data_IF_185072932462
#
_entry.id   IF_185072932462
#
_cell.length_a   1.000
_cell.length_b   1.000
_cell.length_c   1.000
_cell.angle_alpha   90.00
_cell.angle_beta   90.00
_cell.angle_gamma   90.00
#
_symmetry.space_group_name_H-M   'P 1'
#
loop_
_entity.id
_entity.type
_entity.pdbx_description
1 polymer ?
#
# COMPACT_ATOMS: atom_id res chain seq x y z
N UNK A 1 -25.16 -9.04 -19.70
CA UNK A 1 -23.93 -8.87 -18.74
C UNK A 1 -24.05 -7.53 -18.37
N UNK A 2 -24.68 -6.96 -17.19
CA UNK A 2 -24.39 -5.38 -17.02
C UNK A 2 -23.35 -5.25 -16.46
N UNK A 3 -22.38 -4.68 -16.80
CA UNK A 3 -21.49 -4.02 -16.60
C UNK A 3 -21.43 -2.78 -15.24
N UNK A 4 -21.20 -2.85 -14.16
CA UNK A 4 -21.69 -2.60 -13.13
C UNK A 4 -19.90 -1.09 -13.56
N UNK A 5 -21.08 -0.05 -14.03
CA UNK A 5 -19.61 1.31 -13.85
C UNK A 5 -19.01 1.54 -12.76
N UNK A 6 -17.69 1.42 -12.06
CA UNK A 6 -17.63 1.71 -10.51
C UNK A 6 -17.11 3.05 -10.80
N UNK A 7 -17.41 4.40 -9.90
CA UNK A 7 -16.44 4.91 -9.00
C UNK A 7 -15.40 5.33 -8.53
N UNK A 8 -14.76 5.68 -7.78
CA UNK A 8 -13.37 5.88 -6.97
C UNK A 8 -13.79 6.90 -5.10
N UNK A 9 -14.29 6.45 -4.41
CA UNK A 9 -14.15 7.23 -3.35
C UNK A 9 -12.85 6.83 -2.96
N UNK A 10 -11.96 7.91 -2.38
CA UNK A 10 -10.44 8.11 -1.68
C UNK A 10 -10.22 8.89 -0.71
N UNK A 11 -9.19 8.50 0.30
CA UNK A 11 -8.43 9.17 1.45
C UNK A 11 -7.77 9.52 1.43
N UNK A 12 -6.72 10.13 0.67
CA UNK A 12 -5.28 10.33 0.59
C UNK A 12 -4.57 10.73 2.00
N UNK A 13 -3.46 10.38 1.75
CA UNK A 13 -2.11 11.12 3.30
C UNK A 13 -3.01 10.56 4.80
N UNK A 14 -3.71 10.08 4.85
CA UNK A 14 -4.11 9.86 6.27
C UNK A 14 -2.76 9.96 6.93
N UNK A 15 -2.06 10.74 7.73
CA UNK A 15 -0.68 10.82 8.73
C UNK A 15 -1.26 9.68 10.29
N UNK A 16 -0.59 8.91 10.81
CA UNK A 16 -0.43 8.29 12.08
C UNK A 16 1.18 8.30 12.21
N UNK A 17 1.23 8.28 13.48
CA UNK A 17 2.66 8.16 14.27
C UNK A 17 2.22 6.45 14.34
N UNK A 18 3.65 5.62 14.05
CA UNK A 18 3.61 4.11 14.40
C UNK A 18 5.18 4.08 13.91
N UNK A 19 5.09 2.55 14.94
CA UNK A 19 6.97 2.03 14.92
C UNK A 19 6.34 1.27 13.62
N UNK A 20 6.92 1.00 12.80
CA UNK A 20 7.19 0.45 11.37
C UNK A 20 8.95 0.00 11.34
N UNK A 21 8.80 -1.50 11.62
CA UNK A 21 10.21 -2.39 11.50
C UNK A 21 10.72 -1.27 12.34
N UNK A 22 12.20 -1.57 11.94
CA UNK A 22 13.42 -0.80 12.39
C UNK A 22 14.05 0.44 11.75
N UNK A 23 14.36 1.08 12.57
CA UNK A 23 15.14 2.69 11.58
C UNK A 23 15.99 2.60 11.04
N UNK A 24 17.07 3.54 10.30
CA UNK A 24 18.75 2.81 10.03
C UNK A 24 19.44 2.93 10.96
N UNK A 25 18.74 3.39 11.83
CA UNK A 25 20.07 2.61 13.06
C UNK A 25 19.82 1.63 13.62
N UNK A 26 18.62 0.73 13.04
CA UNK A 26 18.27 -0.55 13.97
C UNK A 26 17.53 -0.44 15.32
N UNK A 27 16.51 0.70 15.48
CA UNK A 27 15.48 1.00 16.96
C UNK A 27 14.33 1.35 16.26
N UNK A 28 13.49 0.88 17.50
CA UNK A 28 12.23 0.85 17.33
C UNK A 28 11.85 2.07 17.49
N UNK A 29 11.79 3.07 16.52
CA UNK A 29 11.27 4.72 17.19
C UNK A 29 9.90 4.72 16.00
N UNK A 30 8.98 5.75 16.81
CA UNK A 30 7.42 6.16 16.06
C UNK A 30 8.05 7.39 15.18
N UNK A 31 7.34 6.94 13.72
CA UNK A 31 7.71 7.75 12.70
C UNK A 31 6.38 7.94 12.12
N UNK A 32 6.38 8.79 11.34
CA UNK A 32 5.32 9.25 10.42
C UNK A 32 4.67 8.32 9.33
N UNK A 33 3.67 7.69 9.19
CA UNK A 33 3.52 6.89 7.86
C UNK A 33 1.96 7.51 7.69
N UNK A 34 1.96 7.59 6.19
CA UNK A 34 1.33 8.12 5.64
C UNK A 34 0.01 7.15 4.49
N UNK A 35 -0.96 7.10 5.34
CA UNK A 35 -1.88 5.79 4.80
C UNK A 35 -2.98 6.37 3.64
N UNK A 36 -2.93 6.02 2.49
CA UNK A 36 -4.00 6.53 1.46
C UNK A 36 -4.95 5.05 1.28
N UNK A 37 -6.12 5.22 0.87
CA UNK A 37 -6.95 4.09 0.56
C UNK A 37 -8.10 4.73 -0.95
N UNK A 38 -8.33 3.99 -1.65
CA UNK A 38 -9.03 3.64 -2.60
C UNK A 38 -9.99 2.30 -2.91
N UNK A 39 -11.49 3.11 -2.95
CA UNK A 39 -12.66 2.41 -2.89
C UNK A 39 -13.24 2.30 -3.99
N UNK A 40 -13.23 1.58 -5.12
CA UNK A 40 -14.32 1.19 -6.32
C UNK A 40 -15.77 1.05 -5.55
N UNK A 41 -16.30 2.35 -6.06
CA UNK A 41 -17.76 2.51 -5.33
C UNK A 41 -18.45 2.18 -6.90
N UNK A 42 -19.69 1.27 -6.35
CA UNK A 42 -20.84 1.37 -7.35
C UNK A 42 -21.94 2.77 -7.91
N UNK A 43 -21.20 3.18 -9.17
CA UNK A 43 -21.91 4.38 -9.15
C UNK A 43 -23.16 4.83 -8.88
N UNK A 44 -24.18 3.80 -9.46
CA UNK A 44 -25.53 3.79 -8.98
C UNK A 44 -25.97 3.77 -7.38
N UNK A 45 -24.76 3.44 -6.32
CA UNK A 45 -25.19 3.89 -5.21
C UNK A 45 -24.69 5.44 -4.75
N UNK A 46 -23.88 6.18 -5.75
CA UNK A 46 -23.97 7.28 -5.47
C UNK A 46 -25.14 8.41 -5.89
N UNK A 47 -25.53 8.12 -7.33
CA UNK A 47 -26.47 8.42 -7.66
C UNK A 47 -27.72 8.40 -7.03
N UNK A 48 -28.08 6.99 -6.11
CA UNK A 48 -29.09 6.74 -5.23
C UNK A 48 -28.72 8.13 -3.73
N UNK A 49 -27.69 7.74 -3.47
CA UNK A 49 -27.51 8.92 -2.34
C UNK A 49 -27.84 10.31 -2.64
N UNK A 50 -27.24 10.36 -4.08
CA UNK A 50 -27.62 11.85 -4.61
C UNK A 50 -28.68 11.99 -4.60
N UNK A 51 -29.89 11.09 -5.24
CA UNK A 51 -31.27 11.21 -4.80
C UNK A 51 -31.97 11.67 -3.73
N UNK A 52 -31.83 10.93 -3.04
CA UNK A 52 -31.75 10.49 -1.50
C UNK A 52 -31.73 11.55 -0.59
N UNK A 53 -30.54 12.48 -0.61
CA UNK A 53 -30.06 13.27 -0.10
C UNK A 53 -29.58 13.03 1.31
N UNK A 54 -29.38 11.81 1.92
CA UNK A 54 -29.28 11.68 2.90
C UNK A 54 -27.76 10.54 3.50
N UNK A 55 -27.21 11.35 4.05
CA UNK A 55 -25.32 10.83 4.02
C UNK A 55 -25.84 9.67 4.78
N UNK A 56 -26.85 9.08 5.06
CA UNK A 56 -26.97 7.12 5.46
C UNK A 56 -26.43 6.83 4.54
N UNK A 57 -27.03 7.07 3.06
CA UNK A 57 -26.82 6.07 1.93
C UNK A 57 -25.63 6.56 1.11
N UNK A 58 -24.91 7.28 1.59
CA UNK A 58 -23.38 7.51 1.15
C UNK A 58 -22.71 6.54 2.04
N UNK A 59 -20.68 5.86 1.41
CA UNK A 59 -19.88 5.39 1.94
C UNK A 59 -19.55 6.63 3.17
N UNK A 60 -19.52 5.95 4.37
CA UNK A 60 -19.28 7.27 5.48
C UNK A 60 -17.43 7.29 5.30
N UNK A 61 -16.69 7.80 4.83
CA UNK A 61 -15.21 8.14 4.67
C UNK A 61 -14.64 8.81 6.23
N UNK A 62 -15.68 9.29 7.51
CA UNK A 62 -15.30 9.54 8.78
C UNK A 62 -15.11 7.91 9.49
N UNK A 63 -16.18 7.26 9.11
CA UNK A 63 -16.05 5.45 9.86
C UNK A 63 -13.78 5.12 9.00
N UNK A 64 -13.72 5.12 8.34
CA UNK A 64 -12.87 4.81 6.82
C UNK A 64 -11.80 5.47 7.98
N UNK A 65 -11.38 7.08 8.14
CA UNK A 65 -10.59 7.03 8.82
C UNK A 65 -10.42 7.19 10.37
N UNK A 66 -11.50 7.33 10.80
CA UNK A 66 -11.45 6.86 12.20
C UNK A 66 -10.45 4.82 12.56
N UNK A 67 -10.81 4.53 11.47
CA UNK A 67 -10.73 3.02 10.96
C UNK A 67 -8.93 3.30 10.94
N UNK A 68 -8.50 4.21 10.53
CA UNK A 68 -6.68 4.29 10.19
C UNK A 68 -6.52 4.85 10.99
N UNK A 69 -6.94 5.66 11.73
CA UNK A 69 -6.49 6.37 12.76
C UNK A 69 -6.35 5.46 13.90
N UNK A 70 -7.50 4.51 14.47
CA UNK A 70 -7.03 3.42 15.33
C UNK A 70 -5.47 2.67 15.52
N UNK A 71 -4.75 3.02 14.19
CA UNK A 71 -3.50 2.46 14.34
C UNK A 71 -2.50 3.28 14.58
N UNK A 72 -2.77 4.59 15.43
CA UNK A 72 -1.60 5.56 15.40
C UNK A 72 -1.29 4.79 17.31
N UNK A 73 -0.24 5.24 16.77
CA UNK A 73 1.04 4.86 18.19
C UNK A 73 0.90 3.06 18.59
N UNK A 74 0.84 2.29 17.28
CA UNK A 74 1.14 1.04 16.87
C UNK A 74 2.53 0.72 16.99
N UNK A 75 2.51 -0.47 17.30
CA UNK A 75 4.05 -1.00 16.13
C UNK A 75 4.17 -2.38 15.11
N UNK A 76 4.38 -2.38 14.46
CA UNK A 76 4.35 -3.34 13.13
C UNK A 76 6.17 -3.92 12.69
N UNK A 77 5.63 -4.90 12.26
CA UNK A 77 6.89 -5.65 12.03
C UNK A 77 7.87 -4.79 10.69
N UNK A 78 6.98 -4.53 10.15
CA UNK A 78 6.92 -3.74 8.63
C UNK A 78 5.88 -3.12 8.02
N UNK A 79 5.77 -2.51 6.72
CA UNK A 79 5.50 -1.35 5.90
C UNK A 79 4.18 -2.55 5.80
N UNK A 80 4.42 -3.51 5.03
CA UNK A 80 3.40 -4.79 4.58
C UNK A 80 2.31 -4.74 5.64
N UNK A 81 2.79 -5.13 7.07
CA UNK A 81 2.12 -5.53 7.89
C UNK A 81 1.06 -4.41 8.26
N UNK A 82 1.49 -3.12 8.33
CA UNK A 82 0.88 -1.80 8.72
C UNK A 82 -0.15 -1.92 7.78
N UNK A 83 0.07 -1.90 6.26
CA UNK A 83 -1.05 -2.15 5.47
C UNK A 83 -2.02 -2.90 5.36
N UNK A 84 -1.54 -4.31 5.71
CA UNK A 84 -2.51 -5.55 6.29
C UNK A 84 -3.38 -5.21 6.90
N UNK A 85 -3.13 -4.86 8.33
CA UNK A 85 -3.84 -4.22 9.59
C UNK A 85 -4.60 -2.90 9.08
N UNK A 86 -4.18 -2.25 8.13
CA UNK A 86 -5.06 -0.83 7.49
C UNK A 86 -6.33 -1.79 6.89
N UNK A 87 -6.02 -2.82 6.57
CA UNK A 87 -7.39 -3.24 5.16
C UNK A 87 -8.03 -3.80 6.16
N UNK A 88 -7.50 -4.69 7.37
CA UNK A 88 -8.12 -5.60 8.64
C UNK A 88 -9.07 -4.53 8.90
N UNK A 89 -8.82 -3.54 9.55
CA UNK A 89 -9.65 -2.25 10.20
C UNK A 89 -10.66 -1.68 9.12
N UNK A 90 -10.21 -1.36 8.06
CA UNK A 90 -11.33 -1.20 6.77
C UNK A 90 -12.27 -2.07 6.56
N UNK A 91 -12.18 -3.16 6.62
CA UNK A 91 -13.00 -4.43 6.62
C UNK A 91 -13.96 -4.82 7.66
N UNK A 92 -13.11 -4.30 9.14
CA UNK A 92 -14.14 -4.49 10.07
C UNK A 92 -15.15 -3.52 10.62
N UNK A 93 -15.00 -2.04 9.68
CA UNK A 93 -15.50 -0.74 9.51
C UNK A 93 -17.30 -0.60 9.03
N UNK A 94 -17.84 -2.06 8.36
CA UNK A 94 -18.64 -2.45 8.03
C UNK A 94 -18.89 -2.04 6.64
N UNK A 95 -17.96 -1.44 6.23
CA UNK A 95 -17.82 -0.76 4.48
C UNK A 95 -17.52 -2.09 3.96
N UNK A 96 -18.41 -3.26 3.57
CA UNK A 96 -18.56 -4.90 2.89
C UNK A 96 -17.43 -4.63 1.90
N UNK A 97 -17.22 -6.09 1.96
CA UNK A 97 -16.44 -6.51 0.86
C UNK A 97 -16.37 -5.79 -0.54
N UNK A 98 -15.11 -5.15 -0.63
CA UNK A 98 -15.38 -3.86 -1.80
C UNK A 98 -13.70 -4.24 -2.09
N UNK A 99 -13.71 -4.55 -3.21
CA UNK A 99 -12.55 -4.24 -4.01
C UNK A 99 -11.42 -2.62 -3.52
N UNK A 100 -10.35 -2.48 -2.46
CA UNK A 100 -9.96 -2.06 -1.95
C UNK A 100 -8.63 -1.46 -2.38
N UNK A 101 -7.40 -0.45 -3.13
CA UNK A 101 -6.24 -0.09 -2.66
C UNK A 101 -5.53 0.27 -1.87
N UNK A 102 -4.99 0.08 -1.14
CA UNK A 102 -4.24 0.43 0.37
C UNK A 102 -2.30 0.71 -0.25
N UNK A 103 -2.51 2.14 0.19
CA UNK A 103 -0.72 2.66 0.20
C UNK A 103 -0.50 2.87 1.23
N UNK A 104 0.77 2.15 1.83
CA UNK A 104 1.08 3.04 3.15
C UNK A 104 2.64 3.65 2.54
N UNK A 105 2.77 4.74 2.70
CA UNK A 105 3.87 5.41 2.75
C UNK A 105 4.92 6.18 3.77
N UNK A 106 6.13 5.83 3.83
CA UNK A 106 7.28 6.06 4.89
C UNK A 106 7.78 7.02 4.32
N UNK A 107 7.71 8.68 4.48
CA UNK A 107 8.67 9.07 3.67
C UNK A 107 9.58 9.50 3.92
N UNK A 108 10.83 8.75 5.20
CA UNK A 108 11.51 8.98 5.74
C UNK A 108 12.27 7.49 5.64
N UNK A 109 11.96 6.31 5.13
CA UNK A 109 12.02 5.05 5.67
C UNK A 109 13.42 4.40 4.96
N UNK A 110 13.69 5.65 4.02
CA UNK A 110 14.94 5.43 3.20
C UNK A 110 15.97 6.41 2.86
N UNK A 111 17.11 6.60 3.41
CA UNK A 111 18.10 8.02 3.94
C UNK A 111 18.07 8.36 2.21
N UNK A 112 18.32 7.16 1.23
CA UNK A 112 18.52 7.80 0.38
C UNK A 112 17.24 8.08 -1.44
N UNK A 113 15.90 8.17 -0.35
CA UNK A 113 15.09 8.01 -1.62
C UNK A 113 14.06 9.31 -0.29
N UNK A 114 12.81 9.66 -1.13
CA UNK A 114 11.65 10.77 -0.94
C UNK A 114 10.94 9.94 0.06
N UNK A 115 10.71 8.71 -0.25
CA UNK A 115 10.15 7.58 0.67
C UNK A 115 10.16 6.34 0.41
N UNK A 116 9.49 5.41 0.96
CA UNK A 116 9.00 4.05 0.47
C UNK A 116 7.54 3.87 1.04
N UNK A 117 6.91 3.14 -0.43
CA UNK A 117 5.94 3.15 -0.23
C UNK A 117 5.71 1.18 -0.45
N UNK A 118 4.29 0.96 0.29
CA UNK A 118 4.09 -0.03 -0.20
C UNK A 118 2.31 -0.18 -0.71
N UNK A 119 2.06 -0.56 -1.48
CA UNK A 119 0.76 -0.87 -2.13
C UNK A 119 0.05 -2.55 -1.89
N UNK A 120 -1.37 -2.68 -1.44
CA UNK A 120 -2.02 -4.10 -1.83
C UNK A 120 -3.10 -3.34 -2.15
N UNK A 121 -3.23 -4.46 -3.45
CA UNK A 121 -4.62 -4.67 -3.57
C UNK A 121 -5.40 -5.32 -3.70
N UNK A 122 -6.59 -5.40 -3.31
CA UNK A 122 -7.48 -6.87 -2.82
C UNK A 122 -8.75 -6.79 -3.73
N UNK A 123 -9.10 -7.82 -4.37
CA UNK A 123 -10.05 -7.78 -4.94
C UNK A 123 -11.44 -8.10 -4.29
N UNK A 124 -12.58 -8.30 -4.77
CA UNK A 124 -13.80 -8.44 -4.24
C UNK A 124 -13.86 -9.72 -3.65
N UNK A 125 -13.24 -10.53 -3.80
CA UNK A 125 -13.20 -11.71 -3.15
C UNK A 125 -12.35 -11.95 -1.56
N UNK A 126 -11.67 -10.98 -1.57
CA UNK A 126 -10.72 -10.51 -0.03
C UNK A 126 -9.32 -11.33 -0.81
N UNK A 127 -8.95 -11.97 -2.00
CA UNK A 127 -7.72 -12.16 -2.35
C UNK A 127 -7.05 -11.23 -2.38
N UNK A 128 -5.49 -11.30 -1.61
CA UNK A 128 -4.48 -9.74 -1.96
C UNK A 128 -4.22 -10.47 -3.78
N UNK A 129 -4.19 -9.63 -4.99
CA UNK A 129 -4.10 -9.44 -6.06
C UNK A 129 -3.02 -9.13 -6.57
N UNK A 130 -2.50 -7.86 -5.65
CA UNK A 130 -1.06 -7.09 -6.16
C UNK A 130 -0.55 -6.94 -4.83
N UNK A 131 0.47 -7.00 -4.43
CA UNK A 131 1.47 -6.82 -3.08
C UNK A 131 3.23 -6.17 -3.81
N UNK A 132 2.97 -4.81 -3.64
CA UNK A 132 4.55 -4.54 -4.07
C UNK A 132 4.93 -3.23 -3.15
N UNK A 133 6.00 -2.88 -3.22
CA UNK A 133 6.71 -1.84 -2.64
C UNK A 133 7.52 -1.01 -3.79
N UNK A 134 7.68 -0.01 -3.90
CA UNK A 134 8.26 1.49 -4.80
C UNK A 134 8.77 2.27 -3.11
N UNK A 135 9.95 2.52 -4.37
CA UNK A 135 10.61 3.34 -3.62
C UNK A 135 10.62 4.68 -4.29
N UNK A 136 10.57 5.73 -3.73
CA UNK A 136 10.35 7.38 -4.51
C UNK A 136 11.56 8.14 -4.79
N UNK A 137 11.88 8.28 -5.82
CA UNK A 137 12.68 9.01 -6.37
C UNK A 137 14.51 8.43 -5.44
N UNK A 138 14.69 7.16 -6.14
CA UNK A 138 15.88 6.26 -5.18
C UNK A 138 17.15 7.23 -6.04
N UNK A 139 17.89 7.97 -5.22
CA UNK A 139 19.40 8.45 -5.36
C UNK A 139 20.34 7.06 -5.54
N UNK A 140 20.67 6.63 -6.20
CA UNK A 140 21.87 5.45 -6.28
C UNK A 140 22.48 6.12 -7.52
N UNK A 141 24.36 5.90 -7.46
CA UNK A 141 25.06 5.91 -7.85
C UNK A 141 26.03 4.61 -8.73
N UNK A 142 25.09 4.04 -8.66
CA UNK A 142 25.56 2.01 -9.10
C UNK A 142 24.96 1.52 -8.76
N UNK A 143 23.67 0.86 -9.69
CA UNK A 143 23.14 -0.49 -9.53
C UNK A 143 23.50 -1.71 -9.84
N UNK A 144 23.49 -2.74 -8.88
CA UNK A 144 24.00 -3.84 -9.29
C UNK A 144 23.13 -4.98 -9.22
N UNK A 145 22.44 -5.93 -10.50
CA UNK A 145 20.94 -6.40 -10.20
C UNK A 145 21.40 -7.53 -10.98
N UNK A 146 21.23 -8.71 -9.54
CA UNK A 146 21.21 -10.21 -9.83
C UNK A 146 20.11 -10.99 -9.52
N UNK A 147 20.40 -11.51 -10.87
CA UNK A 147 18.54 -12.45 -10.91
C UNK A 147 18.85 -14.01 -11.19
N UNK A 148 18.67 -14.55 -10.40
CA UNK A 148 19.23 -15.97 -10.49
C UNK A 148 17.96 -16.93 -10.35
N UNK A 149 17.80 -17.84 -11.55
CA UNK A 149 17.04 -18.87 -11.59
C UNK A 149 17.20 -19.88 -10.63
N UNK A 150 16.31 -20.22 -9.57
CA UNK A 150 16.64 -21.74 -8.71
C UNK A 150 16.39 -22.68 -9.39
N UNK A 151 16.95 -23.67 -9.83
CA UNK A 151 17.17 -25.01 -10.04
C UNK A 151 16.85 -25.03 -11.97
N UNK A 152 17.76 -24.69 -12.78
CA UNK A 152 18.05 -25.21 -13.97
C UNK A 152 19.24 -26.33 -14.12
N UNK A 153 19.72 -26.21 -13.20
CA UNK A 153 21.17 -27.43 -13.48
C UNK A 153 21.25 -27.98 -11.77
N UNK A 154 21.40 -29.22 -11.76
CA UNK A 154 21.13 -29.97 -10.55
C UNK A 154 22.70 -29.81 -10.04
N UNK A 155 23.51 -29.41 -10.66
CA UNK A 155 25.15 -29.58 -10.65
C UNK A 155 25.70 -27.86 -9.90
N UNK A 156 24.67 -26.92 -10.34
CA UNK A 156 25.10 -25.26 -10.21
C UNK A 156 24.23 -24.84 -8.85
N UNK A 157 25.08 -24.07 -8.20
CA UNK A 157 24.28 -23.36 -6.81
C UNK A 157 23.02 -22.49 -7.90
N UNK A 158 23.38 -22.05 -8.63
CA UNK A 158 22.34 -21.11 -9.47
C UNK A 158 22.81 -20.33 -10.43
N UNK A 159 22.30 -21.05 -11.90
CA UNK A 159 22.52 -19.83 -13.38
C UNK A 159 22.04 -18.45 -13.18
N UNK A 160 22.68 -17.49 -13.41
CA UNK A 160 21.78 -16.23 -13.63
C UNK A 160 22.48 -15.12 -14.38
N UNK A 161 22.06 -14.13 -14.20
CA UNK A 161 22.54 -12.76 -15.03
C UNK A 161 22.52 -11.82 -14.05
N UNK A 162 23.93 -11.51 -13.93
CA UNK A 162 24.20 -10.57 -13.35
C UNK A 162 24.55 -9.06 -14.66
N UNK A 163 23.60 -7.99 -13.68
CA UNK A 163 23.61 -6.65 -15.01
C UNK A 163 24.00 -5.76 -13.72
N UNK A 164 25.29 -4.70 -14.27
CA UNK A 164 25.73 -3.55 -13.76
C UNK A 164 25.47 -2.10 -14.73
N UNK A 165 24.70 -1.69 -13.77
CA UNK A 165 24.24 -0.04 -14.40
C UNK A 165 24.89 0.95 -13.79
N UNK A 166 25.45 1.82 -14.27
CA UNK A 166 25.86 3.16 -13.82
C UNK A 166 24.73 4.15 -14.41
N UNK A 167 25.16 5.47 -13.50
CA UNK A 167 24.22 6.44 -14.21
C UNK A 167 23.90 7.28 -15.88
N UNK A 168 25.45 7.03 -16.39
CA UNK A 168 25.58 7.33 -17.64
C UNK A 168 24.73 6.52 -18.39
N UNK A 169 24.62 4.72 -18.04
CA UNK A 169 23.68 4.01 -18.87
C UNK A 169 22.05 4.37 -19.12
N UNK A 170 21.46 5.47 -18.31
CA UNK A 170 20.26 5.90 -18.38
C UNK A 170 19.81 7.18 -19.09
N UNK A 171 21.12 7.73 -19.54
CA UNK A 171 21.11 9.01 -20.17
C UNK A 171 20.94 9.20 -21.96
#
# INVERSE_FOLDING_TARGET
MVITTKDVVFIRNVCIEAVVGLDGWGRPKPQPAMISVKIPYPRKMIEDANISDNISDCLDYRKIYKALRSLDNQTFEGIFELAEKALSQLAASGNGNTEMEVTVLLPNGLVQSQGISAHLHISETGAVETKYCEIQKLVVPCILVSAEKPVIFAFARGPGVEITRTIDDFV
#
